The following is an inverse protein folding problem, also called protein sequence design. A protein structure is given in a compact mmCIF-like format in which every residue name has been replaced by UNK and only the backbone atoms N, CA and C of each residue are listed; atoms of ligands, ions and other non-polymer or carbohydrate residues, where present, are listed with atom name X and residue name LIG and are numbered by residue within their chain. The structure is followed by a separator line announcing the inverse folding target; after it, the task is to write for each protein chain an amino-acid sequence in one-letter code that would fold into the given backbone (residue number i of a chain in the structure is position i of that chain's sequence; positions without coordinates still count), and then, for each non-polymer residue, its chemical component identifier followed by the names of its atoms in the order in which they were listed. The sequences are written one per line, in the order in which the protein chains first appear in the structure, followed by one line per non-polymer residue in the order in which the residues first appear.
data_IF_492107698847
#
_entry.id   IF_492107698847
#
_cell.length_a   1.000
_cell.length_b   1.000
_cell.length_c   1.000
_cell.angle_alpha   90.00
_cell.angle_beta   90.00
_cell.angle_gamma   90.00
#
_symmetry.space_group_name_H-M   'P 1'
#
loop_
_entity.id
_entity.type
_entity.pdbx_description
1 polymer ?
#
# COMPACT_ATOMS: atom_id res chain seq x y z
N UNK A 1 -14.19 2.19 -0.34
CA UNK A 1 -12.52 1.89 -0.42
C UNK A 1 -12.06 2.80 -1.89
N UNK A 2 -13.14 2.93 -2.99
CA UNK A 2 -12.94 3.88 -3.91
C UNK A 2 -13.01 4.76 -3.50
N UNK A 3 -14.24 5.39 -3.12
CA UNK A 3 -14.66 6.83 -2.25
C UNK A 3 -13.55 7.28 -1.62
N UNK A 4 -13.22 6.38 -0.60
CA UNK A 4 -11.98 6.54 0.49
C UNK A 4 -10.61 7.56 -0.37
N UNK A 5 -10.34 6.64 -1.28
CA UNK A 5 -9.42 6.80 -2.43
C UNK A 5 -9.13 8.10 -2.95
N UNK A 6 -11.01 8.40 -3.49
CA UNK A 6 -11.09 9.63 -4.48
C UNK A 6 -10.55 10.94 -2.81
N UNK A 7 -11.28 10.72 -2.23
CA UNK A 7 -11.17 11.77 -0.63
C UNK A 7 -9.94 11.70 -0.57
N UNK A 8 -8.92 11.04 -0.58
CA UNK A 8 -7.22 11.46 -0.49
C UNK A 8 -6.72 11.80 -1.45
N UNK A 9 -7.08 11.54 -2.82
CA UNK A 9 -6.80 12.35 -3.70
C UNK A 9 -6.91 13.60 -3.73
N UNK A 10 -8.38 13.95 -3.20
CA UNK A 10 -8.75 15.28 -3.47
C UNK A 10 -7.65 16.31 -2.22
N UNK A 11 -7.33 15.71 -0.95
CA UNK A 11 -6.58 16.28 -0.06
C UNK A 11 -5.35 16.13 -0.87
N UNK A 12 -4.75 15.86 -1.53
CA UNK A 12 -3.42 15.60 -2.18
C UNK A 12 -3.47 17.08 -3.14
N UNK A 13 -4.20 17.02 -3.79
CA UNK A 13 -4.60 18.18 -5.33
C UNK A 13 -4.85 19.28 -4.16
N UNK A 14 -5.27 19.46 -2.81
CA UNK A 14 -5.93 20.61 -2.33
C UNK A 14 -4.14 20.82 -1.36
N UNK A 15 -3.23 20.04 -1.53
CA UNK A 15 -1.75 20.55 -1.03
C UNK A 15 -1.99 19.77 0.79
N UNK A 16 -2.84 19.46 1.07
CA UNK A 16 -3.10 19.26 2.71
C UNK A 16 -1.81 18.64 3.27
N UNK A 17 -1.53 17.39 2.34
CA UNK A 17 -0.93 15.97 2.48
C UNK A 17 0.10 16.04 1.31
N UNK A 18 1.62 15.74 1.90
CA UNK A 18 2.47 15.38 0.37
C UNK A 18 2.32 14.36 -0.18
N UNK A 19 1.84 13.43 0.82
CA UNK A 19 2.26 11.97 -0.68
C UNK A 19 0.58 11.26 0.15
N UNK A 20 -0.05 10.49 -0.76
CA UNK A 20 -0.96 9.31 -0.31
C UNK A 20 -0.74 7.90 -0.63
N UNK A 21 -0.90 7.10 0.16
CA UNK A 21 -0.94 5.88 0.49
C UNK A 21 -1.95 4.59 0.91
N UNK A 22 -1.50 3.41 0.76
CA UNK A 22 -2.32 2.24 1.15
C UNK A 22 -2.12 1.40 2.06
N UNK A 23 -2.29 0.93 3.22
CA UNK A 23 -1.80 -0.14 3.95
C UNK A 23 -2.99 -1.84 3.89
N UNK A 24 -2.34 -2.50 4.12
CA UNK A 24 -2.93 -4.27 4.18
C UNK A 24 -3.60 -4.03 2.63
N UNK A 25 -3.16 -3.90 1.68
CA UNK A 25 -3.60 -3.77 0.10
C UNK A 25 -2.90 -5.63 -0.40
N UNK A 26 -3.87 -5.92 -0.73
CA UNK A 26 -3.27 -7.39 -1.82
C UNK A 26 -3.13 -7.03 -3.21
N UNK A 27 -2.20 -7.90 -3.86
CA UNK A 27 -2.24 -7.63 -5.56
C UNK A 27 -2.96 -7.38 -6.14
N UNK A 28 -4.53 -8.06 -5.60
CA UNK A 28 -6.01 -8.13 -5.88
C UNK A 28 -6.36 -6.74 -6.11
N UNK A 29 -6.31 -6.37 -4.29
CA UNK A 29 -6.60 -4.82 -4.16
C UNK A 29 -5.72 -3.65 -5.12
N UNK A 30 -5.09 -3.70 -4.95
CA UNK A 30 -3.46 -2.73 -5.60
C UNK A 30 -4.35 -2.59 -7.23
N UNK A 31 -4.62 -4.13 -7.98
CA UNK A 31 -5.00 -4.44 -9.28
C UNK A 31 -6.48 -3.28 -9.28
N UNK A 32 -7.74 -3.45 -8.51
CA UNK A 32 -9.04 -3.32 -8.43
C UNK A 32 -8.30 -1.09 -8.39
N UNK A 33 -7.56 -1.11 -7.56
CA UNK A 33 -7.57 0.24 -7.08
C UNK A 33 -6.80 1.15 -8.32
N UNK A 34 -6.26 0.69 -9.07
CA UNK A 34 -5.40 1.16 -10.29
C UNK A 34 -6.49 1.30 -11.40
N UNK A 35 -7.38 0.15 -11.71
CA UNK A 35 -8.67 0.37 -12.50
C UNK A 35 -9.55 1.83 -12.33
N UNK A 36 -9.10 2.85 -11.08
CA UNK A 36 -10.54 3.53 -10.37
C UNK A 36 -9.64 4.94 -9.93
N UNK A 37 -8.35 4.69 -9.76
CA UNK A 37 -7.58 5.82 -9.17
C UNK A 37 -6.69 6.86 -10.54
N UNK A 38 -7.28 8.30 -9.72
CA UNK A 38 -6.95 9.51 -10.92
C UNK A 38 -5.39 9.99 -10.57
N UNK A 39 -4.82 9.38 -9.55
CA UNK A 39 -3.61 9.52 -9.23
C UNK A 39 -2.75 7.84 -8.99
N UNK A 40 -1.97 7.78 -9.27
CA UNK A 40 -1.37 6.43 -9.10
C UNK A 40 0.52 6.56 -9.57
N UNK A 41 0.75 5.71 -9.23
CA UNK A 41 0.87 4.84 -7.80
C UNK A 41 0.50 5.40 -6.91
N UNK A 42 -0.13 5.06 -5.71
CA UNK A 42 0.33 5.06 -4.45
C UNK A 42 1.63 4.90 -3.90
N UNK A 43 2.33 6.03 -3.10
CA UNK A 43 3.23 6.08 -2.77
C UNK A 43 4.05 5.43 -2.08
N UNK A 44 2.99 4.58 -1.01
CA UNK A 44 3.21 2.96 -0.02
C UNK A 44 2.30 2.05 -0.49
N UNK A 45 2.43 1.27 0.29
CA UNK A 45 1.87 0.17 0.54
C UNK A 45 2.12 -0.65 2.07
N UNK A 46 1.87 -0.42 3.03
CA UNK A 46 2.16 -0.32 4.73
C UNK A 46 1.56 -1.98 4.96
N UNK A 47 2.51 -3.02 4.68
CA UNK A 47 2.15 -4.46 4.76
C UNK A 47 2.69 -4.96 5.94
N UNK A 48 2.64 -6.29 6.77
CA UNK A 48 2.90 -7.13 6.94
C UNK A 48 3.64 -8.12 6.18
N UNK A 49 5.23 -8.08 6.53
CA UNK A 49 6.32 -8.58 6.00
C UNK A 49 7.88 -8.74 6.81
N UNK A 50 8.01 -10.22 7.11
CA UNK A 50 9.16 -10.51 7.50
C UNK A 50 9.62 -11.77 7.67
N UNK A 51 10.90 -11.95 7.91
CA UNK A 51 11.49 -13.47 7.22
C UNK A 51 10.32 -14.69 6.97
N UNK A 52 9.54 -14.85 7.74
CA UNK A 52 8.26 -16.06 8.45
C UNK A 52 7.20 -15.66 7.69
N UNK A 53 7.28 -14.30 7.08
CA UNK A 53 5.81 -14.32 5.92
C UNK A 53 6.21 -12.96 5.06
N UNK A 54 7.44 -13.58 3.56
CA UNK A 54 8.07 -12.70 3.23
C UNK A 54 7.30 -11.90 2.22
N UNK A 55 5.82 -12.65 1.74
CA UNK A 55 4.31 -12.30 0.99
C UNK A 55 5.54 -11.51 -0.60
N UNK A 56 5.92 -12.28 -1.17
CA UNK A 56 6.81 -12.15 -2.13
C UNK A 56 6.23 -11.68 -3.63
N UNK A 57 4.77 -12.26 -3.94
CA UNK A 57 4.09 -11.31 -5.12
C UNK A 57 3.83 -10.30 -4.60
N UNK A 58 3.70 -10.08 -4.11
CA UNK A 58 3.13 -8.52 -2.90
C UNK A 58 4.76 -7.80 -2.84
N UNK A 59 5.69 -8.03 -2.94
CA UNK A 59 6.95 -7.43 -3.03
C UNK A 59 7.32 -7.09 -4.59
N UNK A 60 7.31 -7.77 -5.23
CA UNK A 60 7.50 -8.01 -7.13
C UNK A 60 6.39 -7.02 -7.18
N UNK A 61 5.37 -7.47 -7.36
CA UNK A 61 4.31 -6.30 -7.91
C UNK A 61 4.46 -5.04 -7.63
N UNK A 62 4.23 -4.95 -6.63
CA UNK A 62 5.10 -3.16 -5.80
C UNK A 62 5.80 -2.49 -6.11
N UNK A 63 6.87 -3.50 -5.96
CA UNK A 63 8.48 -2.88 -7.10
C UNK A 63 7.58 -2.64 -8.36
N UNK A 64 7.33 -3.27 -9.30
CA UNK A 64 6.65 -3.24 -10.60
C UNK A 64 6.33 -2.08 -10.83
N UNK A 65 5.49 -1.73 -9.83
CA UNK A 65 3.76 -0.53 -10.34
C UNK A 65 5.17 0.41 -9.82
N UNK A 66 6.32 0.59 -9.05
CA UNK A 66 7.06 1.87 -8.53
C UNK A 66 5.95 2.72 -6.87
N UNK A 67 5.50 1.43 -5.97
CA UNK A 67 4.87 1.71 -4.99
C UNK A 67 5.92 1.06 -3.91
N UNK A 68 6.01 2.07 -2.58
CA UNK A 68 7.12 1.59 -1.72
C UNK A 68 6.52 0.58 -1.21
N UNK A 69 7.20 0.19 -0.65
CA UNK A 69 6.16 -1.11 1.01
C UNK A 69 7.34 -0.54 1.84
N UNK A 70 5.78 -0.90 3.05
CA UNK A 70 6.57 -0.32 4.45
C UNK A 70 6.25 -1.17 5.21
N UNK A 71 7.42 -2.17 5.43
CA UNK A 71 6.98 -3.36 5.99
C UNK A 71 6.53 -2.90 7.80
N UNK A 72 5.29 -3.75 8.14
CA UNK A 72 5.22 -2.90 10.23
C UNK A 72 5.53 -4.91 10.44
N UNK A 73 5.57 -5.26 11.21
CA UNK A 73 5.93 -6.15 12.24
C UNK A 73 7.22 -7.25 11.44
N UNK A 74 7.73 -6.32 11.36
CA UNK A 74 9.01 -7.18 10.33
C UNK A 74 10.29 -7.42 11.45
N UNK A 75 10.41 -7.84 12.48
CA UNK A 75 10.71 -8.95 13.63
C UNK A 75 9.41 -10.15 13.30
N UNK A 76 8.47 -10.31 13.52
CA UNK A 76 7.80 -11.30 13.20
C UNK A 76 6.75 -11.32 14.35
N UNK A 77 6.59 -9.55 14.69
CA UNK A 77 5.04 -9.76 16.15
C UNK A 77 6.23 -10.21 16.91
N UNK A 78 5.12 -9.77 18.63
CA UNK A 78 5.61 -10.70 19.76
C UNK A 78 4.78 -11.77 19.66
N UNK A 79 5.70 -13.04 19.72
CA UNK A 79 5.33 -14.43 20.00
C UNK A 79 4.62 -14.49 21.23
N UNK A 80 3.24 -13.87 21.11
CA UNK A 80 2.53 -14.45 22.66
C UNK A 80 1.65 -15.59 22.66
N UNK A 81 3.05 -16.81 22.89
CA UNK A 81 2.66 -18.18 23.32
C UNK A 81 1.73 -18.30 23.76
#
# INVERSE_FOLDING_TARGET
RAETWRAMEDAYRQGLVRAIGVSNMTVQHLRKLKESASIWPPACNQVEVHPLYPQTDLLEYCQREGIVVQAYASLGGQDTG
#
